data_IF_000592620902
#
_entry.id   IF_000592620902
#
_cell.length_a   1.000
_cell.length_b   1.000
_cell.length_c   1.000
_cell.angle_alpha   90.00
_cell.angle_beta   90.00
_cell.angle_gamma   90.00
#
_symmetry.space_group_name_H-M   'P 1'
#
loop_
_entity.id
_entity.type
_entity.pdbx_description
1 polymer ?
#
# COMPACT_ATOMS: atom_id res chain seq x y z
N UNK A 1 68.31 -8.48 -11.93
CA UNK A 1 67.49 -9.80 -11.82
C UNK A 1 65.88 -9.80 -11.20
N UNK A 2 65.32 -10.18 -12.29
CA UNK A 2 63.69 -10.39 -12.12
C UNK A 2 62.51 -10.14 -12.41
N UNK A 3 61.72 -10.02 -13.64
CA UNK A 3 61.02 -9.49 -13.62
C UNK A 3 59.18 -9.97 -13.28
N UNK A 4 58.68 -9.61 -13.77
CA UNK A 4 57.39 -9.90 -14.14
C UNK A 4 56.12 -10.68 -12.96
N UNK A 5 55.18 -10.14 -12.67
CA UNK A 5 53.66 -10.60 -12.90
C UNK A 5 52.54 -9.53 -12.60
N UNK A 6 51.78 -9.21 -13.04
CA UNK A 6 50.64 -8.57 -13.23
C UNK A 6 49.53 -9.70 -12.64
N UNK A 7 48.69 -9.69 -11.70
CA UNK A 7 47.76 -10.50 -11.75
C UNK A 7 46.38 -9.07 -11.44
N UNK A 8 45.45 -9.32 -12.22
CA UNK A 8 44.08 -8.75 -12.39
C UNK A 8 43.30 -9.02 -11.13
N UNK A 9 42.83 -8.47 -10.20
CA UNK A 9 41.72 -8.76 -9.47
C UNK A 9 40.22 -8.53 -10.17
N UNK A 10 39.31 -9.36 -10.85
CA UNK A 10 38.56 -9.00 -11.47
C UNK A 10 37.48 -8.81 -10.26
N UNK A 11 37.14 -7.75 -10.90
CA UNK A 11 35.73 -6.82 -10.17
C UNK A 11 34.76 -7.96 -11.17
N UNK A 12 34.07 -8.87 -9.86
CA UNK A 12 32.98 -9.13 -10.41
C UNK A 12 31.59 -8.30 -9.77
N UNK A 13 31.64 -7.49 -11.17
CA UNK A 13 29.94 -7.01 -10.92
C UNK A 13 29.34 -8.02 -11.64
N UNK A 14 28.56 -8.06 -10.78
CA UNK A 14 26.97 -9.07 -10.97
C UNK A 14 25.92 -7.85 -11.31
N UNK A 15 26.04 -7.64 -12.88
CA UNK A 15 25.30 -7.24 -13.30
C UNK A 15 23.94 -7.59 -13.18
N UNK A 16 23.31 -7.38 -12.13
CA UNK A 16 22.03 -7.66 -12.01
C UNK A 16 21.28 -6.68 -13.29
N UNK A 17 20.59 -7.61 -14.21
CA UNK A 17 19.88 -7.04 -15.26
C UNK A 17 18.62 -6.34 -14.91
N UNK A 18 18.40 -5.39 -14.35
CA UNK A 18 17.15 -4.58 -14.39
C UNK A 18 16.41 -4.89 -15.77
N UNK A 19 15.57 -5.74 -16.08
CA UNK A 19 14.43 -6.08 -17.17
C UNK A 19 13.51 -4.64 -16.64
N UNK A 20 13.03 -3.50 -17.21
CA UNK A 20 12.28 -2.39 -17.07
C UNK A 20 11.12 -3.55 -17.69
N UNK A 21 10.49 -3.67 -16.63
CA UNK A 21 8.86 -4.40 -16.26
C UNK A 21 8.38 -2.91 -16.16
N UNK A 22 7.43 -2.65 -17.19
CA UNK A 22 6.28 -1.17 -17.24
C UNK A 22 5.23 -2.04 -16.66
N UNK A 23 4.67 -1.44 -15.47
CA UNK A 23 3.76 -1.83 -14.55
C UNK A 23 2.79 -0.73 -14.83
N UNK A 24 1.07 -1.71 -15.30
CA UNK A 24 0.24 -0.53 -15.29
C UNK A 24 -0.75 0.07 -14.53
N UNK A 25 -0.05 -0.75 -13.09
CA UNK A 25 -0.85 -0.53 -11.64
C UNK A 25 0.22 -0.40 -10.47
N UNK A 26 -0.02 0.85 -10.01
CA UNK A 26 0.86 1.00 -8.67
C UNK A 26 0.70 -0.18 -7.84
N UNK A 27 -0.38 -0.94 -7.92
CA UNK A 27 -0.54 -2.25 -6.68
C UNK A 27 0.25 -3.03 -7.34
N UNK A 28 0.24 -3.39 -8.36
CA UNK A 28 1.16 -4.20 -9.50
C UNK A 28 2.95 -4.27 -8.77
N UNK A 29 3.11 -2.51 -8.87
CA UNK A 29 4.45 -2.61 -8.97
C UNK A 29 4.73 -2.95 -6.80
N UNK A 30 4.04 -2.38 -6.20
CA UNK A 30 4.00 -2.84 -5.26
C UNK A 30 4.34 -4.11 -4.43
N UNK A 31 3.58 -5.10 -4.88
CA UNK A 31 3.79 -6.48 -4.97
C UNK A 31 4.92 -7.04 -5.17
N UNK A 32 5.36 -6.35 -6.45
CA UNK A 32 6.93 -6.90 -7.16
C UNK A 32 8.66 -6.59 -6.13
N UNK A 33 8.24 -5.13 -5.38
CA UNK A 33 9.30 -4.78 -4.41
C UNK A 33 9.09 -5.64 -3.43
N UNK A 34 8.26 -6.09 -3.38
CA UNK A 34 8.84 -7.68 -1.92
C UNK A 34 8.45 -6.75 -0.71
N UNK A 35 8.24 -7.58 0.60
CA UNK A 35 7.76 -7.43 1.76
C UNK A 35 8.79 -6.83 2.46
N UNK A 36 9.78 -6.99 2.76
CA UNK A 36 11.11 -6.22 3.51
C UNK A 36 10.94 -4.53 3.13
N UNK A 37 11.12 -4.20 1.81
CA UNK A 37 11.66 -2.76 1.05
C UNK A 37 9.67 -1.89 1.78
N UNK A 38 8.50 -3.18 1.34
CA UNK A 38 7.56 -2.46 1.44
C UNK A 38 7.17 -2.06 3.11
N UNK A 39 7.75 -2.99 4.10
CA UNK A 39 7.84 -2.58 5.47
C UNK A 39 8.36 -1.02 5.62
N UNK A 40 9.72 -1.51 5.25
CA UNK A 40 10.41 0.07 5.27
C UNK A 40 10.08 1.36 4.99
N UNK A 41 8.99 0.92 3.64
CA UNK A 41 8.30 2.16 2.62
C UNK A 41 6.98 3.01 3.87
N UNK A 42 6.13 1.87 4.96
CA UNK A 42 5.46 2.06 5.70
C UNK A 42 5.44 2.26 7.00
N UNK A 43 7.10 2.79 6.90
CA UNK A 43 7.78 3.92 8.00
C UNK A 43 7.25 5.25 8.07
N UNK A 44 7.47 5.47 6.89
CA UNK A 44 6.00 6.88 6.83
C UNK A 44 5.13 7.13 6.37
N UNK A 45 4.49 7.87 7.44
CA UNK A 45 3.05 8.41 7.56
C UNK A 45 2.23 9.03 6.42
N UNK A 46 3.15 9.61 5.42
CA UNK A 46 2.58 10.02 4.02
C UNK A 46 2.37 8.99 2.74
N UNK A 47 3.53 7.83 2.69
CA UNK A 47 3.76 6.71 2.04
C UNK A 47 2.33 5.92 2.28
N UNK A 48 2.45 5.13 3.68
CA UNK A 48 1.25 4.72 4.34
C UNK A 48 -0.13 5.55 4.09
N UNK A 49 -0.72 6.72 4.02
CA UNK A 49 -1.65 7.03 3.25
C UNK A 49 -1.94 7.19 1.88
N UNK A 50 -0.96 7.36 1.07
CA UNK A 50 -0.71 7.35 0.03
C UNK A 50 -1.56 5.70 -0.98
N UNK A 51 -0.87 4.90 -0.36
CA UNK A 51 -1.23 3.75 -0.38
C UNK A 51 -2.71 2.77 -0.32
N UNK A 52 -2.60 3.58 1.18
CA UNK A 52 -4.44 3.35 2.10
C UNK A 52 -5.45 4.20 0.32
N UNK A 53 -4.89 5.26 -0.36
CA UNK A 53 -5.70 6.25 -1.29
C UNK A 53 -5.70 5.52 -2.45
N UNK A 54 -4.59 4.18 -2.98
CA UNK A 54 -5.37 3.81 -4.20
C UNK A 54 -5.45 2.16 -4.01
N UNK A 55 -6.24 1.53 -2.32
CA UNK A 55 -6.28 0.56 -2.06
C UNK A 55 -7.54 0.72 -2.64
N UNK A 56 -8.55 -0.87 -3.24
CA UNK A 56 -9.99 -0.63 -3.23
C UNK A 56 -11.04 -0.33 -2.35
N UNK A 57 -12.02 0.15 -2.67
CA UNK A 57 -12.87 0.66 -1.73
C UNK A 57 -12.93 -0.80 -0.64
N UNK A 58 -13.15 -1.75 -1.05
CA UNK A 58 -13.22 -2.75 -0.06
C UNK A 58 -12.28 -3.35 1.14
N UNK A 59 -11.29 -3.17 0.42
CA UNK A 59 -9.87 -3.11 0.86
C UNK A 59 -9.83 -1.57 2.29
N UNK A 60 -10.47 -0.81 1.54
CA UNK A 60 -10.17 0.79 2.83
C UNK A 60 -10.92 0.41 3.82
N UNK A 61 -11.93 -0.33 3.20
CA UNK A 61 -13.60 -0.60 4.87
C UNK A 61 -12.72 -1.67 5.85
N UNK A 62 -12.10 -2.79 5.39
CA UNK A 62 -11.49 -3.48 6.19
C UNK A 62 -10.21 -2.94 6.59
N UNK A 63 -9.50 -2.47 6.08
CA UNK A 63 -8.50 -1.75 6.86
C UNK A 63 -8.70 -0.53 8.16
N UNK A 64 -9.53 0.25 7.66
CA UNK A 64 -10.55 1.49 8.51
C UNK A 64 -11.00 0.64 9.98
N UNK A 65 -11.79 -0.44 9.82
CA UNK A 65 -12.27 -1.75 10.46
C UNK A 65 -10.98 -1.90 11.86
N UNK A 66 -10.22 -2.44 10.98
CA UNK A 66 -8.80 -3.21 11.77
C UNK A 66 -7.85 -2.41 12.56
N UNK A 67 -8.01 -0.56 11.88
CA UNK A 67 -6.97 -0.02 12.37
C UNK A 67 -6.77 0.50 13.84
N UNK A 68 -7.92 0.30 14.76
CA UNK A 68 -8.02 0.07 16.10
C UNK A 68 -8.37 -1.33 16.72
N UNK A 69 -7.88 -2.03 16.04
CA UNK A 69 -7.90 -3.17 16.70
C UNK A 69 -5.97 -4.40 16.67
N UNK A 70 -5.72 -3.94 18.22
CA UNK A 70 -4.22 -4.78 17.86
C UNK A 70 -4.57 -6.11 17.84
N UNK A 71 -5.87 -7.04 18.12
CA UNK A 71 -5.67 -8.68 17.84
C UNK A 71 -5.69 -9.28 16.78
N UNK A 72 -5.58 -10.33 16.52
CA UNK A 72 -5.98 -10.93 15.24
C UNK A 72 -7.53 -11.56 14.86
N UNK A 73 -8.43 -11.10 14.25
CA UNK A 73 -9.32 -11.38 14.07
C UNK A 73 -9.61 -12.14 13.09
N UNK A 74 -10.31 -13.59 13.50
CA UNK A 74 -10.21 -14.31 12.42
C UNK A 74 -11.46 -14.32 11.27
N UNK A 75 -10.85 -15.10 10.37
CA UNK A 75 -11.00 -14.67 8.87
C UNK A 75 -12.77 -15.41 8.85
N UNK A 76 -13.54 -15.54 9.85
CA UNK A 76 -14.72 -15.75 9.58
C UNK A 76 -15.51 -14.92 9.72
N UNK A 77 -15.24 -14.02 10.84
CA UNK A 77 -15.53 -12.36 11.16
C UNK A 77 -15.50 -11.56 10.19
N UNK A 78 -14.29 -11.52 9.54
CA UNK A 78 -14.57 -10.98 8.13
C UNK A 78 -15.40 -11.31 6.89
N UNK A 79 -15.44 -12.10 6.63
CA UNK A 79 -16.39 -12.80 5.76
C UNK A 79 -17.86 -12.52 6.31
N UNK A 80 -17.94 -12.12 7.63
CA UNK A 80 -19.34 -12.09 8.16
C UNK A 80 -19.52 -10.33 7.67
N UNK A 81 -18.62 -9.89 8.03
CA UNK A 81 -18.81 -8.25 7.35
C UNK A 81 -19.69 -7.93 6.01
N UNK A 82 -19.13 -8.78 4.98
CA UNK A 82 -19.72 -8.64 3.52
C UNK A 82 -21.40 -8.54 3.99
N UNK A 83 -21.81 -9.84 4.15
CA UNK A 83 -23.39 -10.29 4.60
C UNK A 83 -24.16 -9.39 5.26
N UNK A 84 -23.89 -8.72 6.03
CA UNK A 84 -24.25 -7.51 7.22
C UNK A 84 -24.62 -5.49 6.62
N UNK A 85 -23.79 -5.37 5.64
CA UNK A 85 -24.08 -4.36 5.06
C UNK A 85 -24.95 -3.68 4.32
N UNK A 86 -25.60 -5.16 3.54
CA UNK A 86 -26.57 -4.49 2.47
C UNK A 86 -27.79 -4.91 2.41
N UNK A 87 -28.19 -5.38 3.81
CA UNK A 87 -29.16 -5.53 4.65
C UNK A 87 -30.42 -4.57 4.73
N UNK A 88 -29.38 -3.24 4.87
CA UNK A 88 -30.20 -1.88 5.41
C UNK A 88 -30.36 -1.49 3.71
N UNK A 89 -30.01 -1.73 2.22
CA UNK A 89 -31.02 -1.28 1.23
C UNK A 89 -31.56 -1.89 0.89
N UNK A 90 -32.61 -2.86 1.15
CA UNK A 90 -33.15 -3.53 1.03
C UNK A 90 -34.83 -3.14 0.96
N UNK A 91 -35.19 -1.85 0.51
CA UNK A 91 -36.61 -1.27 0.03
C UNK A 91 -36.52 -1.24 -1.09
N UNK A 92 -35.58 -1.15 -2.16
CA UNK A 92 -35.79 -1.42 -4.01
C UNK A 92 -34.92 -2.69 -4.08
N UNK A 93 -36.16 -3.11 -5.12
CA UNK A 93 -36.26 -4.77 -5.30
C UNK A 93 -35.89 -5.17 -6.46
N UNK A 94 -35.73 -6.48 -6.58
CA UNK A 94 -35.64 -7.26 -7.64
C UNK A 94 -33.91 -7.67 -8.26
N UNK A 95 -33.17 -6.99 -7.79
CA UNK A 95 -31.53 -7.34 -7.97
C UNK A 95 -30.43 -8.47 -7.22
N UNK A 96 -31.05 -8.66 -6.36
CA UNK A 96 -30.68 -9.13 -5.01
C UNK A 96 -29.54 -10.73 -5.05
N UNK A 97 -29.46 -11.50 -6.11
CA UNK A 97 -28.29 -12.56 -6.03
C UNK A 97 -27.54 -12.92 -6.66
N UNK A 98 -27.26 -12.07 -7.51
CA UNK A 98 -26.28 -11.50 -8.49
C UNK A 98 -25.18 -10.74 -7.58
N UNK A 99 -25.18 -10.29 -6.71
CA UNK A 99 -25.16 -8.58 -5.87
C UNK A 99 -24.33 -9.77 -4.98
N UNK A 100 -24.19 -10.53 -4.18
CA UNK A 100 -23.63 -11.32 -2.89
C UNK A 100 -22.79 -12.01 -3.55
N UNK A 101 -22.91 -12.42 -5.05
CA UNK A 101 -21.66 -13.06 -5.35
C UNK A 101 -20.69 -12.61 -5.94
N UNK A 102 -20.47 -10.75 -6.54
CA UNK A 102 -20.20 -10.20 -6.80
C UNK A 102 -19.73 -9.86 -5.49
N UNK A 103 -19.99 -8.90 -4.11
CA UNK A 103 -19.35 -9.19 -3.38
C UNK A 103 -18.46 -9.75 -2.92
N UNK A 104 -18.68 -11.07 -3.02
CA UNK A 104 -17.92 -12.07 -2.10
C UNK A 104 -17.06 -11.99 -3.01
N UNK A 105 -16.75 -11.97 -4.32
CA UNK A 105 -15.49 -12.18 -5.31
C UNK A 105 -14.34 -10.34 -4.60
N UNK A 106 -15.17 -9.37 -4.81
CA UNK A 106 -14.72 -8.06 -4.20
C UNK A 106 -13.95 -8.42 -3.11
N UNK A 107 -14.54 -8.97 -2.14
CA UNK A 107 -13.91 -9.01 -0.84
C UNK A 107 -12.69 -9.55 -1.00
N UNK A 108 -12.45 -11.13 -1.62
CA UNK A 108 -11.31 -12.22 -1.97
C UNK A 108 -10.31 -11.32 -2.45
N UNK A 109 -10.72 -10.89 -3.56
CA UNK A 109 -9.77 -9.91 -4.50
C UNK A 109 -8.97 -8.91 -3.37
N UNK A 110 -9.87 -8.07 -2.64
CA UNK A 110 -9.50 -7.05 -1.54
C UNK A 110 -8.49 -7.64 -0.18
N UNK A 111 -8.72 -8.94 0.06
CA UNK A 111 -7.86 -10.07 1.02
C UNK A 111 -7.01 -9.91 0.27
N UNK A 112 -6.68 -10.73 -1.10
CA UNK A 112 -5.89 -10.83 -1.60
C UNK A 112 -4.44 -10.10 -1.73
N UNK A 113 -4.84 -8.82 -2.07
CA UNK A 113 -4.53 -7.88 -2.22
C UNK A 113 -3.85 -6.83 -1.42
N UNK A 114 -4.89 -6.97 -0.10
CA UNK A 114 -3.97 -6.51 1.22
C UNK A 114 -3.08 -8.04 1.59
N UNK A 115 -3.07 -8.90 1.24
CA UNK A 115 -2.10 -9.84 2.13
C UNK A 115 -0.88 -9.57 0.77
N UNK A 116 -0.95 -9.24 -0.49
CA UNK A 116 0.34 -9.48 -1.36
C UNK A 116 1.26 -8.33 -0.73
N UNK A 117 0.13 -6.84 -0.75
CA UNK A 117 0.98 -5.43 -0.15
C UNK A 117 1.26 -5.45 1.34
N UNK A 118 1.58 -6.73 2.30
CA UNK A 118 1.73 -7.03 3.87
C UNK A 118 1.27 -5.92 4.23
N UNK A 119 0.07 -5.25 4.40
CA UNK A 119 -0.85 -4.46 5.05
C UNK A 119 -1.33 -5.33 5.92
N UNK A 120 -1.61 -6.07 5.94
CA UNK A 120 -2.03 -7.56 7.29
C UNK A 120 -0.86 -8.74 6.77
N UNK A 121 -0.85 -9.51 8.05
CA UNK A 121 -0.78 -10.68 8.35
C UNK A 121 -1.26 -12.27 8.89
N UNK A 122 -1.42 -13.17 8.14
CA UNK A 122 -1.97 -14.41 8.56
C UNK A 122 -1.51 -14.10 9.89
N UNK A 123 -2.08 -14.76 11.07
CA UNK A 123 -1.58 -14.98 12.63
C UNK A 123 -2.50 -16.36 13.05
N UNK A 124 -2.07 -17.13 13.85
CA UNK A 124 -2.45 -18.11 14.00
C UNK A 124 -3.43 -17.48 15.54
N UNK A 125 -4.23 -17.92 15.80
CA UNK A 125 -5.28 -17.31 16.78
C UNK A 125 -4.99 -18.62 17.83
N UNK A 126 -4.78 -18.04 19.02
CA UNK A 126 -4.63 -18.92 20.32
C UNK A 126 -5.58 -20.35 20.22
N UNK A 127 -6.54 -20.12 19.50
CA UNK A 127 -8.16 -21.22 19.15
C UNK A 127 -7.34 -22.07 17.91
N UNK A 128 -6.07 -21.91 17.44
CA UNK A 128 -5.81 -22.47 16.16
C UNK A 128 -6.60 -22.04 14.95
N UNK A 129 -7.55 -21.43 14.72
CA UNK A 129 -8.07 -20.68 13.36
C UNK A 129 -7.22 -19.55 12.83
N UNK A 130 -6.90 -19.71 11.59
CA UNK A 130 -6.49 -18.24 10.72
C UNK A 130 -7.19 -16.92 11.61
N UNK A 131 -6.45 -16.37 11.09
CA UNK A 131 -6.70 -14.83 11.50
C UNK A 131 -5.76 -13.88 11.19
N UNK A 132 -6.47 -12.31 10.81
CA UNK A 132 -5.85 -11.71 9.81
C UNK A 132 -5.95 -10.70 11.68
N UNK A 133 -4.15 -9.94 11.51
CA UNK A 133 -3.44 -8.97 12.11
C UNK A 133 -3.06 -7.43 11.33
N UNK A 134 -3.27 -6.49 11.29
CA UNK A 134 -3.02 -5.55 10.90
C UNK A 134 -1.22 -5.82 10.94
N UNK A 135 -0.56 -4.62 9.68
CA UNK A 135 0.81 -4.71 10.16
C UNK A 135 1.05 -3.74 11.27
N UNK A 136 2.03 -3.78 11.98
CA UNK A 136 1.82 -2.92 12.80
C UNK A 136 2.75 -1.28 12.60
N UNK A 137 3.94 -0.95 11.70
CA UNK A 137 4.47 0.17 10.66
C UNK A 137 3.62 0.47 10.40
N UNK A 138 2.76 -0.07 9.37
CA UNK A 138 1.16 0.33 8.49
C UNK A 138 0.79 0.88 9.23
N UNK A 139 -0.18 0.17 10.45
CA UNK A 139 -1.11 0.90 11.30
C UNK A 139 -0.50 2.10 11.69
N UNK A 140 0.44 2.10 12.51
CA UNK A 140 0.72 3.34 13.30
C UNK A 140 0.97 4.62 12.17
N UNK A 141 1.70 4.26 11.38
CA UNK A 141 1.85 5.42 10.88
C UNK A 141 0.48 6.04 9.79
N UNK A 142 -0.33 4.81 9.46
CA UNK A 142 -1.78 5.16 9.03
C UNK A 142 -2.55 6.15 9.72
N UNK A 143 -2.75 5.88 11.39
CA UNK A 143 -3.28 6.49 12.48
C UNK A 143 -2.48 7.58 12.55
N UNK A 144 -1.40 7.73 12.25
CA UNK A 144 -0.29 8.94 12.44
C UNK A 144 -0.44 9.99 11.16
N UNK A 145 -1.08 9.34 10.25
CA UNK A 145 -1.75 10.36 8.99
C UNK A 145 -2.80 10.58 9.25
N UNK A 146 -3.79 9.98 9.90
CA UNK A 146 -5.38 10.02 9.78
C UNK A 146 -5.83 11.46 10.99
N UNK A 147 -5.05 10.83 12.15
CA UNK A 147 -5.41 11.58 13.44
C UNK A 147 -4.57 13.37 13.09
N UNK A 148 -3.51 13.17 12.36
CA UNK A 148 -2.55 14.20 12.34
C UNK A 148 -1.52 14.07 12.99
N UNK A 149 -1.02 13.29 13.89
CA UNK A 149 0.34 12.99 14.42
C UNK A 149 1.62 13.10 13.69
N UNK A 150 2.77 12.78 14.42
CA UNK A 150 4.16 12.64 13.73
C UNK A 150 4.99 13.94 13.27
N UNK A 151 6.13 13.47 12.42
CA UNK A 151 6.98 14.69 11.82
C UNK A 151 6.18 14.81 11.19
N UNK A 152 5.98 16.71 10.50
CA UNK A 152 5.85 17.06 9.76
C UNK A 152 6.33 16.61 8.62
N UNK A 153 5.28 16.51 7.43
CA UNK A 153 5.42 15.92 6.07
C UNK A 153 6.64 17.04 5.20
N UNK A 154 7.79 16.66 5.15
CA UNK A 154 8.84 17.61 4.56
C UNK A 154 8.92 18.64 3.14
N UNK A 155 7.31 18.60 2.83
CA UNK A 155 6.90 19.26 2.01
C UNK A 155 6.14 20.83 2.40
N UNK A 156 5.75 20.26 3.91
CA UNK A 156 5.39 21.55 4.64
C UNK A 156 6.55 22.16 5.40
N UNK A 157 7.76 22.25 5.03
CA UNK A 157 8.56 23.10 5.51
C UNK A 157 8.30 24.57 4.91
N UNK A 158 8.22 25.00 5.49
CA UNK A 158 8.16 27.07 5.26
C UNK A 158 9.20 27.18 4.00
N UNK A 159 9.19 27.57 3.05
CA UNK A 159 10.05 27.69 2.08
C UNK A 159 10.56 29.43 1.98
N UNK A 160 11.51 29.49 1.92
CA UNK A 160 11.79 31.14 1.91
C UNK A 160 10.90 31.91 0.58
N UNK A 161 10.34 32.79 1.05
CA UNK A 161 9.16 33.61 -0.23
C UNK A 161 10.55 33.73 -1.34
N UNK A 162 9.79 32.97 -2.44
CA UNK A 162 10.13 33.43 -4.04
C UNK A 162 10.30 34.29 -4.53
N UNK A 163 10.99 35.11 -4.91
CA UNK A 163 11.58 36.15 -5.56
C UNK A 163 10.72 35.88 -6.92
N UNK A 164 10.74 35.22 -7.84
CA UNK A 164 10.27 34.96 -9.16
C UNK A 164 9.44 33.96 -9.11
N UNK A 165 8.27 33.30 -8.17
CA UNK A 165 7.27 32.93 -8.32
C UNK A 165 6.82 32.49 -9.15
N UNK A 166 7.27 31.18 -10.10
CA UNK A 166 6.41 31.10 -11.86
C UNK A 166 4.77 30.83 -11.61
N UNK A 167 4.39 31.69 -12.33
CA UNK A 167 3.39 31.69 -12.49
C UNK A 167 2.43 30.43 -13.39
N UNK A 168 1.36 29.78 -13.38
CA UNK A 168 0.65 28.13 -13.58
C UNK A 168 0.95 28.39 -15.05
N UNK A 169 0.79 29.06 -16.10
CA UNK A 169 0.59 29.34 -17.46
C UNK A 169 2.25 28.84 -17.64
N UNK A 170 3.13 29.49 -16.68
CA UNK A 170 4.67 29.42 -17.41
C UNK A 170 5.13 27.54 -16.66
N UNK A 171 4.41 26.99 -15.19
CA UNK A 171 4.79 26.18 -15.29
C UNK A 171 4.42 24.83 -16.23
N UNK A 172 3.39 25.10 -17.04
CA UNK A 172 2.98 23.86 -17.56
C UNK A 172 3.15 24.31 -18.93
N UNK A 173 3.62 25.59 -19.60
CA UNK A 173 4.60 25.55 -20.92
C UNK A 173 5.54 24.63 -20.42
N UNK A 174 6.21 25.00 -19.48
CA UNK A 174 7.95 24.38 -19.15
C UNK A 174 7.56 22.27 -18.55
N UNK A 175 6.11 22.23 -18.37
CA UNK A 175 5.95 20.73 -18.11
C UNK A 175 5.37 20.20 -19.77
N UNK A 176 5.39 20.48 -20.75
CA UNK A 176 4.61 20.17 -21.62
C UNK A 176 6.10 20.57 -22.12
N UNK A 177 7.06 21.22 -22.23
CA UNK A 177 8.49 21.41 -23.04
C UNK A 177 9.38 19.85 -22.71
N UNK A 178 9.07 20.01 -21.34
CA UNK A 178 9.70 18.84 -21.10
C UNK A 178 9.63 16.99 -21.09
N UNK A 179 7.99 16.74 -21.47
CA UNK A 179 7.74 15.37 -21.19
C UNK A 179 7.29 15.87 -22.94
#
# INVERSE_FOLDING_TARGET
MDAIAGTSVKTSSSSSSSTTKSYDDLIEYLCHLGKPLVDKLYTNSATSLAVFRELPEMAKHCVMRLLFVEQPIPQTVITSWVKNTRHVLRHISVFVMFDSILDFSEHLEASEVLTKLNVWKSQTLQTGLPGWLLNQSFRDSLKTALLGGGEQWSVYKELPKDKHSPDIESLDSYANKRW
#
